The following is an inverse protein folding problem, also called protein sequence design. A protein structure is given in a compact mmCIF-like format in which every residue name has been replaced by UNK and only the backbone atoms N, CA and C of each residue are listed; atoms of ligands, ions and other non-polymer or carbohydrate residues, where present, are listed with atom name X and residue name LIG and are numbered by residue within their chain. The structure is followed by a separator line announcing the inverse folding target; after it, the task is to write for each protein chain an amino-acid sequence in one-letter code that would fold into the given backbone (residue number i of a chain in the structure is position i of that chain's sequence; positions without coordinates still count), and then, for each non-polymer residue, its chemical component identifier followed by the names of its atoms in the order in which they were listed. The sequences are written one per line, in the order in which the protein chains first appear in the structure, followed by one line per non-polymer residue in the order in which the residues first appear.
data_IF_834011278442
#
_entry.id   IF_834011278442
#
_cell.length_a   1.000
_cell.length_b   1.000
_cell.length_c   1.000
_cell.angle_alpha   90.00
_cell.angle_beta   90.00
_cell.angle_gamma   90.00
#
_symmetry.space_group_name_H-M   'P 1'
#
loop_
_entity.id
_entity.type
_entity.pdbx_description
1 polymer ?
#
# COMPACT_ATOMS: atom_id res chain seq x y z
N UNK A 1 9.94 -57.46 -38.86
CA UNK A 1 10.25 -56.52 -39.13
C UNK A 1 8.88 -55.40 -39.55
N UNK A 2 8.27 -54.32 -39.43
CA UNK A 2 8.70 -53.65 -38.15
C UNK A 2 7.59 -52.62 -38.04
N UNK A 3 7.23 -52.12 -36.73
CA UNK A 3 7.29 -50.99 -35.73
C UNK A 3 5.53 -50.58 -36.07
N UNK A 4 4.34 -50.28 -35.50
CA UNK A 4 4.13 -49.50 -34.42
C UNK A 4 3.95 -48.07 -34.38
N UNK A 5 2.73 -47.81 -34.07
CA UNK A 5 2.53 -46.20 -33.95
C UNK A 5 0.78 -46.16 -33.17
N UNK A 6 0.69 -45.90 -31.96
CA UNK A 6 -0.05 -45.85 -30.89
C UNK A 6 -0.16 -44.52 -30.94
N UNK A 7 -0.94 -43.71 -31.29
CA UNK A 7 -1.09 -42.04 -30.81
C UNK A 7 -1.60 -41.74 -29.55
N UNK A 8 -0.95 -41.76 -28.49
CA UNK A 8 -1.20 -41.50 -27.00
C UNK A 8 -1.67 -39.72 -26.91
N UNK A 9 -3.09 -39.40 -26.09
CA UNK A 9 -3.43 -38.43 -25.81
C UNK A 9 -2.46 -37.55 -24.76
N UNK A 10 -1.99 -36.39 -25.23
CA UNK A 10 -1.11 -35.69 -24.44
C UNK A 10 -2.16 -35.00 -23.42
N UNK A 11 -2.23 -35.70 -21.63
CA UNK A 11 -2.46 -35.01 -20.81
C UNK A 11 -2.26 -33.83 -20.74
N UNK A 12 -2.36 -32.84 -20.66
CA UNK A 12 -1.63 -31.55 -20.16
C UNK A 12 -2.47 -30.96 -18.54
N UNK A 13 -1.42 -31.50 -17.77
CA UNK A 13 -1.61 -31.42 -16.33
C UNK A 13 -1.84 -29.74 -16.20
N UNK A 14 -3.04 -28.94 -16.07
CA UNK A 14 -2.89 -27.85 -15.54
C UNK A 14 -2.61 -27.71 -13.65
N UNK A 15 -1.22 -27.41 -13.88
CA UNK A 15 -0.96 -27.87 -11.94
C UNK A 15 -0.94 -26.28 -11.97
N UNK A 16 -2.16 -25.30 -11.71
CA UNK A 16 -1.75 -23.91 -10.92
C UNK A 16 -1.60 -24.22 -9.55
N UNK A 17 0.27 -24.21 -9.53
CA UNK A 17 0.34 -23.97 -8.36
C UNK A 17 -0.10 -22.63 -7.83
N UNK A 18 -0.87 -22.67 -6.69
CA UNK A 18 -1.26 -21.65 -5.67
C UNK A 18 -0.12 -20.96 -4.97
N UNK A 19 1.12 -20.10 -5.35
CA UNK A 19 1.98 -19.55 -5.02
C UNK A 19 1.19 -19.22 -2.79
N UNK A 20 1.75 -19.44 -2.35
CA UNK A 20 1.40 -19.12 -0.80
C UNK A 20 1.65 -17.62 -0.81
N UNK A 21 0.69 -17.17 -0.61
CA UNK A 21 0.11 -15.24 -0.72
C UNK A 21 1.25 -15.12 0.35
N UNK A 22 2.71 -14.84 0.54
CA UNK A 22 3.18 -14.21 1.75
C UNK A 22 2.82 -12.63 1.92
N UNK A 23 1.96 -12.80 3.31
CA UNK A 23 1.26 -11.86 3.84
C UNK A 23 2.26 -11.03 4.31
N UNK A 24 2.80 -10.09 3.68
CA UNK A 24 3.71 -8.76 3.93
C UNK A 24 3.54 -8.56 5.44
N UNK A 25 4.92 -8.20 6.56
CA UNK A 25 4.29 -8.01 7.95
C UNK A 25 3.58 -6.28 7.98
N UNK A 26 3.29 -5.78 9.16
CA UNK A 26 2.55 -4.92 9.31
C UNK A 26 3.44 -4.01 9.38
N UNK A 27 3.18 -3.04 8.99
CA UNK A 27 4.48 -1.57 9.19
C UNK A 27 3.45 -0.84 9.90
N UNK A 28 4.49 0.00 10.94
CA UNK A 28 4.67 1.31 11.77
C UNK A 28 5.44 2.45 11.24
N UNK A 29 4.68 3.36 10.34
CA UNK A 29 5.34 4.40 9.92
C UNK A 29 5.78 5.60 10.72
N UNK A 30 6.32 6.00 11.14
CA UNK A 30 6.77 7.20 12.06
C UNK A 30 5.77 8.26 11.69
N UNK A 31 4.74 9.36 12.16
CA UNK A 31 3.65 10.25 11.68
C UNK A 31 4.28 12.03 12.65
N UNK A 32 5.65 11.89 12.82
CA UNK A 32 5.87 12.69 13.32
C UNK A 32 6.69 13.75 12.87
N UNK A 33 6.56 13.85 11.58
CA UNK A 33 7.29 14.64 10.76
C UNK A 33 6.47 15.23 9.62
N UNK A 34 6.34 16.59 9.22
CA UNK A 34 5.63 17.12 8.14
C UNK A 34 4.00 17.52 8.59
N UNK A 35 3.62 18.20 9.73
CA UNK A 35 2.76 18.63 10.31
C UNK A 35 2.47 20.14 10.20
N UNK A 36 1.46 21.00 9.98
CA UNK A 36 1.55 22.46 9.74
C UNK A 36 0.37 22.85 10.76
N UNK A 37 1.05 23.89 11.88
CA UNK A 37 0.70 23.88 13.30
C UNK A 37 -0.23 25.42 12.67
N UNK A 38 -1.27 25.82 13.59
CA UNK A 38 -2.08 27.37 13.75
C UNK A 38 -2.19 27.40 15.58
N UNK A 39 -1.76 28.72 15.53
CA UNK A 39 -1.76 28.94 17.29
C UNK A 39 -2.84 29.96 16.91
N UNK A 40 -3.95 29.66 17.74
CA UNK A 40 -5.23 30.83 18.08
C UNK A 40 -6.81 29.75 17.82
N UNK A 41 -7.75 30.54 17.80
CA UNK A 41 -9.09 29.83 17.50
C UNK A 41 -9.08 29.28 16.47
N UNK A 42 -10.15 28.84 16.44
CA UNK A 42 -10.56 27.36 15.31
C UNK A 42 -10.01 28.70 13.98
N UNK A 43 -9.81 27.66 12.86
CA UNK A 43 -9.96 28.48 11.93
C UNK A 43 -11.05 27.23 10.91
N UNK A 44 -12.38 28.26 10.40
CA UNK A 44 -13.66 27.57 9.47
C UNK A 44 -12.99 26.74 8.58
N UNK A 45 -13.08 25.07 8.52
CA UNK A 45 -12.69 24.51 7.46
C UNK A 45 -11.24 23.92 7.54
N UNK A 46 -10.84 23.96 8.47
CA UNK A 46 -9.34 23.45 8.83
C UNK A 46 -9.19 21.61 8.32
N UNK A 47 -10.43 21.29 9.06
CA UNK A 47 -10.79 19.70 7.82
C UNK A 47 -11.06 19.60 6.75
N UNK A 48 -11.23 20.54 6.21
CA UNK A 48 -11.43 20.23 4.18
C UNK A 48 -9.88 19.48 4.30
N UNK A 49 -9.98 18.65 3.22
CA UNK A 49 -9.04 18.23 2.22
C UNK A 49 -8.14 19.45 1.49
N UNK A 50 -8.95 20.26 0.83
CA UNK A 50 -8.76 21.43 -0.10
C UNK A 50 -8.36 22.43 0.94
N UNK A 51 -8.39 22.79 2.06
CA UNK A 51 -7.87 23.64 2.78
C UNK A 51 -6.25 24.14 2.67
N UNK A 52 -5.94 25.76 2.54
CA UNK A 52 -4.75 25.98 2.08
C UNK A 52 -4.26 26.56 3.58
N UNK A 53 -3.16 25.47 4.30
CA UNK A 53 -2.21 26.06 5.27
C UNK A 53 -1.09 26.43 5.07
N UNK A 54 -0.44 26.83 4.01
CA UNK A 54 0.78 26.66 3.42
C UNK A 54 1.37 27.85 4.34
N UNK A 55 0.46 29.05 5.04
CA UNK A 55 0.89 30.14 5.81
C UNK A 55 0.68 29.34 6.99
N UNK A 56 0.84 28.16 7.47
CA UNK A 56 0.95 27.59 8.86
C UNK A 56 2.54 27.30 9.10
N UNK A 57 2.81 27.28 10.19
CA UNK A 57 4.05 26.60 10.78
C UNK A 57 4.26 24.84 10.71
N UNK A 58 5.29 25.03 9.65
CA UNK A 58 6.15 23.58 9.84
C UNK A 58 6.17 22.98 11.05
N UNK A 59 6.01 21.93 11.75
CA UNK A 59 6.64 21.38 12.70
C UNK A 59 6.67 19.98 12.84
N UNK A 60 7.42 19.35 13.56
CA UNK A 60 7.25 17.77 14.06
C UNK A 60 7.34 18.00 15.20
N UNK A 61 6.23 16.74 15.87
CA UNK A 61 6.09 16.35 17.08
C UNK A 61 7.25 14.98 17.72
N UNK A 62 6.63 15.69 19.66
CA UNK A 62 6.03 16.25 19.83
C UNK A 62 6.55 17.86 19.94
N UNK A 63 5.76 18.49 19.91
CA UNK A 63 5.97 19.88 19.88
C UNK A 63 4.92 20.27 21.19
N UNK A 64 5.58 21.52 21.65
CA UNK A 64 5.02 21.99 23.17
C UNK A 64 4.45 24.12 22.69
#
# INVERSE_FOLDING_TARGET
MAAASACSPLAIASNALAEPVQSAPRQTPDLTANWRFHYGDEVPGATAAAFDDSAWRAISLPHT
#
